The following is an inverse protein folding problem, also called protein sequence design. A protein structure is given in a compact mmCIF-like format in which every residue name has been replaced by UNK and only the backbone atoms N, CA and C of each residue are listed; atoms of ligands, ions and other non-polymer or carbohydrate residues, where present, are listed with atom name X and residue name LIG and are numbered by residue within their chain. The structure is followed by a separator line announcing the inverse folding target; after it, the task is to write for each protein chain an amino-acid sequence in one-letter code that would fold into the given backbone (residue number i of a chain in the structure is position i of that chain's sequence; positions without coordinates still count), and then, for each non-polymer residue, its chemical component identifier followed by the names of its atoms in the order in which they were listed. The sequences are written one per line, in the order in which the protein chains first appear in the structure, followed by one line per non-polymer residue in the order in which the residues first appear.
data_IF_366864916369
#
_entry.id   IF_366864916369
#
_cell.length_a   1.000
_cell.length_b   1.000
_cell.length_c   1.000
_cell.angle_alpha   90.00
_cell.angle_beta   90.00
_cell.angle_gamma   90.00
#
_symmetry.space_group_name_H-M   'P 1'
#
loop_
_entity.id
_entity.type
_entity.pdbx_description
1 polymer ?
#
# COMPACT_ATOMS: atom_id res chain seq x y z
N UNK A 1 15.61 6.83 9.59
CA UNK A 1 15.53 5.04 10.33
C UNK A 1 13.89 4.83 10.93
N UNK A 2 13.25 6.04 11.50
CA UNK A 2 11.65 5.73 11.87
C UNK A 2 10.73 5.16 10.74
N UNK A 3 11.13 5.43 9.36
CA UNK A 3 10.18 5.20 8.14
C UNK A 3 10.40 4.16 7.89
N UNK A 4 11.46 3.82 7.51
CA UNK A 4 11.44 1.90 7.28
C UNK A 4 11.10 1.25 8.07
N UNK A 5 11.15 1.32 9.21
CA UNK A 5 10.71 0.23 10.13
C UNK A 5 9.39 0.22 9.84
N UNK A 6 9.13 1.59 10.05
CA UNK A 6 7.42 1.87 10.10
C UNK A 6 6.57 1.02 8.49
N UNK A 7 7.54 1.14 7.79
CA UNK A 7 6.71 0.54 6.53
C UNK A 7 7.26 -1.37 6.48
N UNK A 8 7.85 -2.12 7.12
CA UNK A 8 8.61 -3.19 7.62
C UNK A 8 7.32 -3.95 8.05
N UNK A 9 7.21 -2.84 9.81
CA UNK A 9 6.11 -2.98 10.37
C UNK A 9 4.35 -3.46 9.48
N UNK A 10 4.54 -2.37 8.70
CA UNK A 10 3.20 -2.19 8.09
C UNK A 10 3.25 -3.90 7.17
N UNK A 11 4.10 -3.84 6.23
CA UNK A 11 4.36 -4.83 5.17
C UNK A 11 4.31 -6.45 6.58
N UNK A 12 4.45 -6.42 7.60
CA UNK A 12 4.59 -7.99 7.95
C UNK A 12 2.96 -8.18 8.70
N UNK A 13 2.76 -6.90 9.44
CA UNK A 13 1.51 -6.92 10.46
C UNK A 13 0.30 -6.93 10.03
N UNK A 14 0.16 -6.26 8.50
CA UNK A 14 -1.04 -6.05 7.68
C UNK A 14 -1.95 -7.03 7.26
N UNK A 15 -1.23 -8.79 6.62
CA UNK A 15 -1.40 -9.47 6.81
C UNK A 15 -2.12 -10.14 7.50
N UNK A 16 -1.56 -10.25 8.89
CA UNK A 16 -2.10 -10.78 9.72
C UNK A 16 -3.43 -10.18 10.66
N UNK A 17 -3.17 -9.23 10.30
CA UNK A 17 -4.53 -8.34 10.55
C UNK A 17 -5.87 -8.39 9.71
N UNK A 18 -5.48 -8.52 8.44
CA UNK A 18 -6.46 -8.77 7.17
C UNK A 18 -7.25 -10.68 7.60
N UNK A 19 -5.97 -11.14 8.25
CA UNK A 19 -6.41 -12.60 8.29
C UNK A 19 -7.66 -12.45 9.45
N UNK A 20 -7.91 -12.05 10.47
CA UNK A 20 -8.74 -11.83 11.67
C UNK A 20 -10.22 -11.03 11.05
N UNK A 21 -10.06 -10.22 9.95
CA UNK A 21 -11.41 -10.37 9.15
C UNK A 21 -11.84 -11.41 7.88
N UNK A 22 -10.96 -12.39 7.99
CA UNK A 22 -11.09 -13.40 7.38
C UNK A 22 -10.74 -13.33 5.51
N UNK A 23 -9.82 -12.14 5.81
CA UNK A 23 -9.41 -12.05 4.21
C UNK A 23 -7.80 -12.28 4.21
N UNK A 24 -7.83 -13.38 3.28
CA UNK A 24 -6.17 -14.21 3.81
C UNK A 24 -5.07 -13.81 2.40
N UNK A 25 -4.25 -13.11 2.94
CA UNK A 25 -3.18 -13.17 1.45
C UNK A 25 -2.40 -13.88 1.44
N UNK A 26 -2.37 -14.27 0.66
CA UNK A 26 -1.95 -15.62 0.14
C UNK A 26 -0.10 -15.44 -0.23
N UNK A 27 0.25 -14.48 -0.91
CA UNK A 27 1.52 -14.34 -0.97
C UNK A 27 2.31 -13.16 0.38
N UNK A 28 4.01 -13.46 0.15
CA UNK A 28 4.42 -12.36 0.82
C UNK A 28 4.13 -10.72 0.10
N UNK A 29 3.96 -9.56 0.70
CA UNK A 29 3.92 -8.47 0.08
C UNK A 29 5.08 -8.35 -0.46
N UNK A 30 5.15 -7.35 -1.75
CA UNK A 30 5.75 -7.01 -2.35
C UNK A 30 6.16 -5.25 -2.24
N UNK A 31 7.16 -5.34 -1.95
CA UNK A 31 7.26 -3.72 -1.14
C UNK A 31 8.19 -2.95 -2.68
N UNK A 32 7.79 -1.85 -2.93
CA UNK A 32 8.59 -1.24 -4.38
C UNK A 32 9.00 0.14 -3.47
N UNK A 33 10.20 0.29 -3.59
CA UNK A 33 10.83 1.42 -3.16
C UNK A 33 10.38 2.90 -3.45
N UNK A 34 9.92 3.79 -3.09
CA UNK A 34 9.60 5.29 -3.39
C UNK A 34 9.93 5.60 -4.42
N UNK A 35 8.60 6.04 -5.86
CA UNK A 35 9.24 5.90 -7.22
C UNK A 35 9.16 7.58 -6.53
N UNK A 36 10.33 8.30 -7.50
CA UNK A 36 10.67 9.54 -7.76
C UNK A 36 9.72 9.96 -8.33
N UNK A 37 8.99 9.96 -9.61
CA UNK A 37 7.91 10.19 -10.54
C UNK A 37 6.49 9.88 -10.74
N UNK A 38 5.49 10.50 -11.60
CA UNK A 38 4.49 9.90 -11.82
C UNK A 38 4.84 8.90 -12.90
N UNK A 39 5.75 9.39 -13.38
CA UNK A 39 6.08 8.39 -15.03
C UNK A 39 6.19 6.79 -14.43
N UNK A 40 7.30 6.86 -12.93
CA UNK A 40 7.42 5.65 -12.24
C UNK A 40 6.38 5.16 -11.42
N UNK A 41 5.52 5.76 -10.93
CA UNK A 41 4.14 5.53 -10.36
C UNK A 41 3.52 4.78 -11.34
N UNK A 42 2.91 4.96 -12.89
CA UNK A 42 2.14 4.84 -13.71
C UNK A 42 3.41 3.56 -14.36
N UNK A 43 4.21 3.37 -14.13
CA UNK A 43 5.29 2.42 -14.39
C UNK A 43 4.85 0.69 -13.68
N UNK A 44 4.90 1.42 -12.76
CA UNK A 44 4.49 -0.03 -11.17
C UNK A 44 3.34 -0.40 -11.27
N UNK A 45 2.01 0.33 -11.31
CA UNK A 45 0.73 0.14 -11.75
C UNK A 45 0.18 -0.69 -12.76
N UNK A 46 1.27 0.06 -13.85
CA UNK A 46 1.07 -0.97 -14.96
C UNK A 46 1.50 -2.98 -14.62
N UNK A 47 2.27 -3.11 -14.43
CA UNK A 47 3.06 -3.99 -13.92
C UNK A 47 2.54 -4.79 -12.91
N UNK A 48 2.13 -3.85 -11.93
CA UNK A 48 1.36 -4.77 -10.83
C UNK A 48 -0.40 -5.21 -11.58
N UNK A 49 -0.78 -4.67 -12.44
CA UNK A 49 -1.78 -5.18 -13.28
C UNK A 49 -1.72 -6.02 -14.29
N UNK A 50 -0.07 -5.99 -15.26
CA UNK A 50 -0.45 -7.20 -16.14
C UNK A 50 0.45 -8.62 -15.36
N UNK A 51 0.75 -8.29 -13.87
CA UNK A 51 1.17 -9.33 -12.59
C UNK A 51 -0.36 -9.95 -12.02
N UNK A 52 -1.68 -8.96 -12.42
CA UNK A 52 -2.81 -9.31 -11.54
C UNK A 52 -2.59 -9.15 -10.15
N UNK A 53 -2.25 -8.43 -9.55
CA UNK A 53 -2.32 -7.95 -8.18
C UNK A 53 -3.43 -7.72 -8.40
N UNK A 54 -4.38 -8.17 -6.62
CA UNK A 54 -5.82 -8.16 -6.43
C UNK A 54 -6.07 -6.89 -5.51
N UNK A 55 -4.35 -6.75 -4.98
CA UNK A 55 -4.62 -5.46 -3.78
C UNK A 55 -3.56 -4.67 -4.17
N UNK A 56 -3.37 -2.60 -4.39
CA UNK A 56 -2.18 -2.15 -4.14
C UNK A 56 -2.39 -1.62 -3.18
N UNK A 57 -1.40 -1.38 -1.76
CA UNK A 57 -1.65 -0.61 -0.78
C UNK A 57 -0.39 0.44 -1.04
N UNK A 58 -0.92 1.72 -1.12
CA UNK A 58 0.11 2.71 -1.58
C UNK A 58 0.27 3.79 -0.04
N UNK A 59 1.41 3.82 0.06
CA UNK A 59 1.57 4.75 1.45
C UNK A 59 2.72 6.25 0.54
N UNK A 60 1.64 6.91 1.48
CA UNK A 60 1.68 8.78 0.72
C UNK A 60 2.39 9.15 1.71
N UNK A 61 3.81 10.29 1.65
CA UNK A 61 3.84 10.67 2.49
C UNK A 61 3.28 12.13 2.58
N UNK A 62 3.04 12.32 1.91
CA UNK A 62 1.85 14.01 1.87
C UNK A 62 1.13 13.44 1.24
N UNK A 63 -0.60 14.15 1.42
CA UNK A 63 -1.87 13.81 0.55
C UNK A 63 -2.00 15.16 -0.21
N UNK A 64 -1.24 15.45 -0.88
CA UNK A 64 -1.26 16.51 -1.97
C UNK A 64 -2.10 16.04 -3.09
N UNK A 65 -3.14 16.38 -2.93
CA UNK A 65 -4.17 16.15 -4.00
C UNK A 65 -4.31 15.42 -5.27
N UNK A 66 -2.39 15.79 -5.94
CA UNK A 66 -2.00 15.46 -7.24
C UNK A 66 -1.44 14.01 -7.46
N UNK A 67 -1.37 13.22 -6.45
CA UNK A 67 -0.39 11.82 -6.66
C UNK A 67 -1.85 10.78 -5.86
N UNK A 68 -2.53 11.13 -5.03
CA UNK A 68 -3.29 10.40 -4.95
C UNK A 68 -4.74 10.58 -5.65
N UNK A 69 -4.95 11.34 -6.21
CA UNK A 69 -6.12 11.55 -7.55
C UNK A 69 -5.13 10.57 -9.10
N UNK A 70 -3.65 10.36 -8.94
CA UNK A 70 -3.04 9.93 -9.87
C UNK A 70 -3.39 8.63 -9.50
N UNK A 71 -3.13 8.40 -8.62
CA UNK A 71 -3.02 7.01 -8.68
C UNK A 71 -4.52 6.08 -8.14
N UNK A 72 -5.36 6.82 -8.16
CA UNK A 72 -6.86 6.35 -8.17
C UNK A 72 -7.31 6.50 -9.88
N UNK A 73 -6.71 7.69 -10.70
CA UNK A 73 -7.08 7.57 -12.07
C UNK A 73 -6.63 6.29 -12.75
N UNK A 74 -5.36 6.11 -12.47
CA UNK A 74 -4.77 5.12 -13.18
C UNK A 74 -4.38 3.78 -12.77
N UNK A 75 -4.66 3.39 -11.51
CA UNK A 75 -4.97 2.39 -10.48
C UNK A 75 -6.04 1.91 -11.16
N UNK A 76 -7.01 2.86 -10.67
CA UNK A 76 -8.31 2.16 -10.46
C UNK A 76 -9.02 1.79 -11.68
N UNK A 77 -9.34 3.14 -12.54
CA UNK A 77 -10.05 3.30 -13.70
C UNK A 77 -9.11 2.97 -15.35
N UNK A 78 -7.92 3.01 -14.96
CA UNK A 78 -6.99 2.94 -16.23
C UNK A 78 -6.61 1.44 -16.76
N UNK A 79 -6.37 0.78 -15.59
CA UNK A 79 -5.26 -0.77 -15.21
C UNK A 79 -6.32 -1.83 -14.12
N UNK A 80 -7.91 -1.20 -13.75
CA UNK A 80 -8.48 -2.29 -12.85
C UNK A 80 -8.12 -2.76 -11.90
N UNK A 81 -6.69 -2.27 -11.38
CA UNK A 81 -6.20 -2.59 -10.07
C UNK A 81 -7.15 -2.08 -8.63
N UNK A 82 -7.32 -2.68 -7.92
CA UNK A 82 -7.61 -2.19 -6.81
C UNK A 82 -6.68 -1.44 -5.80
N UNK A 83 -6.77 -0.18 -5.43
CA UNK A 83 -5.42 0.40 -5.09
C UNK A 83 -6.78 1.18 -3.65
N UNK A 84 -5.18 0.91 -2.62
CA UNK A 84 -5.82 1.53 -1.37
C UNK A 84 -4.27 2.58 -1.03
N UNK A 85 -5.04 4.14 -0.82
CA UNK A 85 -4.16 4.65 -0.39
C UNK A 85 -4.17 5.48 1.38
N UNK A 86 -2.62 5.29 1.81
CA UNK A 86 -2.51 5.51 3.17
C UNK A 86 -1.54 6.50 3.61
N UNK A 87 -2.16 7.77 4.33
CA UNK A 87 -1.15 8.67 4.96
C UNK A 87 -0.12 8.11 5.90
N UNK A 88 0.93 8.21 5.31
CA UNK A 88 2.38 7.78 6.31
C UNK A 88 2.05 8.43 7.82
N UNK A 89 1.55 9.81 7.94
CA UNK A 89 1.39 10.29 8.89
C UNK A 89 0.20 9.59 9.79
N UNK A 90 -0.98 9.62 9.24
CA UNK A 90 -1.78 8.04 9.95
C UNK A 90 -1.32 6.58 10.12
N UNK A 91 -0.55 6.10 8.98
CA UNK A 91 0.12 4.97 9.58
C UNK A 91 0.94 4.99 10.78
N UNK A 92 2.18 5.96 10.67
CA UNK A 92 2.70 5.94 11.80
C UNK A 92 2.21 6.13 13.07
N UNK A 93 1.33 6.85 13.56
CA UNK A 93 0.50 7.09 14.74
C UNK A 93 -0.30 5.87 15.00
N UNK A 94 -1.13 4.90 13.99
CA UNK A 94 -1.51 3.68 14.42
C UNK A 94 -0.84 2.26 14.54
N UNK A 95 0.65 2.41 14.07
CA UNK A 95 1.19 1.09 13.67
C UNK A 95 1.37 0.28 14.75
N UNK A 96 1.48 0.81 16.04
CA UNK A 96 1.19 0.19 17.03
C UNK A 96 0.15 -0.68 17.49
N UNK A 97 -1.36 -0.89 16.59
CA UNK A 97 -2.13 -0.72 16.71
C UNK A 97 -2.76 -2.03 15.72
N UNK A 98 -1.66 -2.23 14.87
CA UNK A 98 -1.66 -3.66 14.05
C UNK A 98 -1.04 -4.63 14.83
N UNK A 99 -0.67 -4.46 16.08
CA UNK A 99 -0.27 -5.93 16.59
C UNK A 99 -0.89 -6.23 17.75
N UNK A 100 -2.29 -5.06 17.76
CA UNK A 100 -2.96 -5.39 18.88
C UNK A 100 -4.29 -6.68 18.67
N UNK A 101 -3.85 -7.23 18.27
CA UNK A 101 -4.73 -8.40 17.37
C UNK A 101 -3.80 -10.21 17.43
N UNK A 102 -2.99 -9.93 18.04
CA UNK A 102 -2.56 -11.15 19.03
C UNK A 102 -3.04 -11.47 20.11
N UNK A 103 -4.05 -12.06 19.81
CA UNK A 103 -4.91 -12.97 21.16
C UNK A 103 -4.62 -14.01 21.42
#
# INVERSE_FOLDING_TARGET
ENVIQTLKDFETQLPSLLQLYGILIKSKPITIAKPPTKEEIEKTLVNASKEQWQLTVVVLNNTLDNVYDYVKQCGNQRYGLVTQCVSYQSLEKNIGKLDMCKK
#
